data_IF_419830063170
#
_entry.id   IF_419830063170
#
_cell.length_a   1.000
_cell.length_b   1.000
_cell.length_c   1.000
_cell.angle_alpha   90.00
_cell.angle_beta   90.00
_cell.angle_gamma   90.00
#
_symmetry.space_group_name_H-M   'P 1'
#
loop_
_entity.id
_entity.type
_entity.pdbx_description
1 polymer ?
#
# COMPACT_ATOMS: atom_id res chain seq x y z
N UNK A 1 -32.63 -30.51 -71.11
CA UNK A 1 -32.53 -30.40 -69.69
C UNK A 1 -31.76 -30.26 -69.47
N UNK A 2 -31.84 -29.38 -67.91
CA UNK A 2 -30.48 -27.96 -67.83
C UNK A 2 -29.51 -29.03 -67.06
N UNK A 3 -28.06 -28.14 -67.45
CA UNK A 3 -26.84 -28.21 -66.82
C UNK A 3 -27.06 -27.74 -65.64
N UNK A 4 -26.27 -28.02 -64.20
CA UNK A 4 -25.37 -27.44 -63.21
C UNK A 4 -26.41 -28.64 -61.73
N UNK A 5 -25.11 -28.52 -60.82
CA UNK A 5 -24.76 -27.28 -59.84
C UNK A 5 -23.29 -26.72 -59.54
N UNK A 6 -22.88 -25.82 -59.65
CA UNK A 6 -21.72 -25.09 -59.44
C UNK A 6 -21.29 -25.07 -58.03
N UNK A 7 -19.63 -25.63 -58.14
CA UNK A 7 -19.10 -25.32 -56.39
C UNK A 7 -18.54 -24.23 -56.28
N UNK A 8 -19.30 -23.35 -55.37
CA UNK A 8 -18.71 -21.61 -54.71
C UNK A 8 -17.60 -22.05 -54.44
N UNK A 9 -16.69 -20.91 -55.05
CA UNK A 9 -15.11 -20.38 -54.86
C UNK A 9 -14.63 -20.95 -52.86
N UNK A 10 -14.11 -21.69 -52.91
CA UNK A 10 -12.86 -21.09 -51.47
C UNK A 10 -12.13 -20.70 -52.30
N UNK A 11 -12.28 -19.53 -51.75
CA UNK A 11 -11.36 -17.88 -51.96
C UNK A 11 -9.75 -18.13 -50.94
N UNK A 12 -8.62 -18.36 -51.73
CA UNK A 12 -7.53 -17.98 -51.00
C UNK A 12 -7.50 -16.52 -50.03
N UNK A 13 -7.04 -16.45 -49.33
CA UNK A 13 -6.77 -15.25 -48.55
C UNK A 13 -5.41 -15.82 -47.37
N UNK A 14 -4.27 -15.38 -47.64
CA UNK A 14 -2.84 -16.40 -46.77
C UNK A 14 -2.38 -15.18 -45.79
N UNK A 15 -3.06 -15.13 -44.74
CA UNK A 15 -2.40 -14.60 -43.51
C UNK A 15 -0.98 -14.85 -43.47
N UNK A 16 -0.34 -14.08 -44.07
CA UNK A 16 1.30 -13.37 -43.64
C UNK A 16 1.07 -12.10 -42.50
N UNK A 17 0.75 -13.34 -41.16
CA UNK A 17 1.14 -12.58 -39.97
C UNK A 17 2.72 -12.85 -39.32
N UNK A 18 3.34 -11.70 -40.13
CA UNK A 18 4.60 -11.80 -39.58
C UNK A 18 5.01 -12.15 -38.26
N UNK A 19 5.87 -13.12 -37.92
CA UNK A 19 6.50 -13.24 -36.59
C UNK A 19 7.61 -12.59 -36.12
N UNK A 20 7.23 -11.41 -35.92
CA UNK A 20 7.88 -10.38 -34.84
C UNK A 20 8.20 -11.39 -33.47
N UNK A 21 9.77 -11.56 -33.35
CA UNK A 21 10.14 -12.14 -31.71
C UNK A 21 9.57 -11.91 -31.21
N UNK A 22 8.65 -12.00 -30.36
CA UNK A 22 8.39 -11.36 -28.88
C UNK A 22 9.67 -10.94 -28.34
N UNK A 23 9.06 -9.57 -27.98
CA UNK A 23 10.61 -9.05 -27.06
C UNK A 23 11.14 -9.44 -25.78
N UNK A 24 11.99 -11.21 -25.31
CA UNK A 24 12.40 -10.75 -23.85
C UNK A 24 11.66 -9.75 -22.79
N UNK A 25 11.23 -10.67 -22.12
CA UNK A 25 10.77 -9.76 -20.75
C UNK A 25 11.93 -9.14 -20.87
N UNK A 26 11.54 -7.40 -20.48
CA UNK A 26 12.80 -6.98 -19.74
C UNK A 26 13.15 -7.02 -18.66
N UNK A 27 14.52 -8.14 -18.15
CA UNK A 27 14.68 -8.12 -17.06
C UNK A 27 14.61 -7.45 -16.10
N UNK A 28 13.71 -7.40 -15.26
CA UNK A 28 13.20 -6.76 -14.12
C UNK A 28 14.43 -6.57 -13.43
N UNK A 29 15.09 -5.39 -13.48
CA UNK A 29 16.42 -5.05 -12.71
C UNK A 29 15.78 -5.24 -11.41
N UNK A 30 16.22 -6.14 -10.60
CA UNK A 30 16.39 -6.20 -9.23
C UNK A 30 16.22 -4.79 -8.19
N UNK A 31 15.46 -4.49 -7.35
CA UNK A 31 15.27 -3.27 -6.94
C UNK A 31 16.32 -2.76 -6.05
N UNK A 32 17.08 -3.24 -5.54
CA UNK A 32 18.42 -3.32 -5.10
C UNK A 32 19.28 -1.95 -5.63
N UNK A 33 19.59 -1.42 -7.25
CA UNK A 33 20.25 -0.50 -7.52
C UNK A 33 19.64 0.75 -7.87
N UNK A 34 18.54 1.14 -7.51
CA UNK A 34 18.12 2.63 -7.31
C UNK A 34 17.66 3.32 -6.05
N UNK A 35 18.58 3.89 -5.67
CA UNK A 35 18.59 5.25 -4.59
C UNK A 35 17.76 5.96 -5.64
N UNK A 36 16.59 6.11 -5.43
CA UNK A 36 15.55 7.07 -5.94
C UNK A 36 14.66 7.82 -4.71
N UNK A 37 15.19 7.31 -3.70
CA UNK A 37 14.22 7.88 -2.55
C UNK A 37 14.17 9.36 -2.65
N UNK A 38 13.96 10.66 -1.98
CA UNK A 38 13.74 12.01 -1.69
C UNK A 38 13.78 12.20 -0.23
N UNK A 39 14.19 12.70 0.51
CA UNK A 39 14.06 12.96 1.86
C UNK A 39 14.15 14.33 2.62
N UNK A 40 12.77 15.05 2.27
CA UNK A 40 13.08 16.65 2.78
C UNK A 40 13.34 16.85 4.11
N UNK A 41 14.35 17.14 4.61
CA UNK A 41 14.39 17.77 6.42
C UNK A 41 14.28 19.10 6.61
N UNK A 42 13.55 19.33 7.57
CA UNK A 42 13.04 20.69 7.52
C UNK A 42 13.95 21.67 7.84
N UNK A 43 14.44 23.08 7.21
CA UNK A 43 15.24 23.83 7.16
C UNK A 43 16.43 23.73 6.42
N UNK A 44 16.13 22.08 5.41
CA UNK A 44 17.17 21.77 4.15
C UNK A 44 16.82 23.23 2.82
N UNK A 45 17.91 23.31 2.50
CA UNK A 45 17.88 24.35 0.53
C UNK A 45 16.64 23.16 0.09
N UNK A 46 17.04 22.37 0.01
CA UNK A 46 15.66 21.42 -1.31
C UNK A 46 15.70 19.99 -0.48
N UNK A 47 15.41 19.08 -1.31
CA UNK A 47 15.53 17.51 -1.04
C UNK A 47 16.51 17.03 -1.18
N UNK A 48 17.02 16.18 -0.33
CA UNK A 48 18.12 14.96 -0.78
C UNK A 48 17.59 14.04 -1.58
N UNK A 49 18.40 13.94 -2.95
CA UNK A 49 17.56 12.99 -3.87
C UNK A 49 18.43 12.09 -3.62
N UNK A 50 18.30 10.42 -4.55
CA UNK A 50 19.67 9.60 -4.38
C UNK A 50 19.80 9.34 -3.02
N UNK A 51 19.03 8.99 -1.72
CA UNK A 51 18.91 8.47 -0.55
C UNK A 51 18.49 6.92 -0.77
N UNK A 52 18.67 5.93 0.59
CA UNK A 52 17.84 4.88 0.60
C UNK A 52 17.34 5.04 1.79
N UNK A 53 16.49 5.43 2.21
CA UNK A 53 15.29 4.98 3.21
C UNK A 53 14.81 3.61 3.40
N UNK A 54 16.22 3.80 5.42
CA UNK A 54 16.01 1.93 5.50
C UNK A 54 14.75 1.86 6.51
N UNK A 55 14.54 3.17 7.47
CA UNK A 55 13.40 2.55 7.90
C UNK A 55 12.22 4.66 8.05
N UNK A 56 11.30 3.69 8.21
CA UNK A 56 10.39 5.50 8.80
C UNK A 56 9.26 4.84 9.57
N UNK A 57 9.20 4.47 10.78
CA UNK A 57 8.67 4.41 12.19
C UNK A 57 7.67 5.89 12.73
N UNK A 58 7.08 5.35 13.60
CA UNK A 58 6.30 6.58 14.38
C UNK A 58 7.20 7.23 15.25
N UNK A 59 8.18 6.80 15.31
CA UNK A 59 9.28 7.26 16.42
C UNK A 59 10.18 7.92 15.53
N UNK A 60 11.04 7.26 14.33
CA UNK A 60 12.38 7.48 13.99
C UNK A 60 12.17 7.66 12.27
N UNK A 61 12.85 8.08 11.64
CA UNK A 61 13.33 8.39 10.10
C UNK A 61 14.47 8.03 9.86
N UNK A 62 15.43 6.88 9.34
CA UNK A 62 16.31 6.66 8.76
C UNK A 62 16.77 6.59 7.31
N UNK A 63 17.53 7.09 7.15
CA UNK A 63 18.11 6.79 5.63
C UNK A 63 20.13 7.32 5.46
N UNK A 64 20.28 6.58 4.26
CA UNK A 64 21.58 6.73 4.16
C UNK A 64 22.00 7.92 2.56
N UNK A 65 22.97 8.45 2.36
CA UNK A 65 23.47 8.64 1.22
C UNK A 65 24.21 7.91 0.74
N UNK A 66 24.65 7.47 -0.85
CA UNK A 66 25.23 7.33 -1.76
C UNK A 66 26.96 6.43 -0.79
N UNK A 67 27.21 7.61 -0.13
CA UNK A 67 28.81 7.17 0.78
C UNK A 67 28.96 7.87 1.96
N UNK A 68 27.76 7.96 2.60
CA UNK A 68 27.63 8.56 3.79
C UNK A 68 27.17 7.73 4.88
N UNK A 69 27.55 8.08 6.29
CA UNK A 69 26.76 7.33 7.18
C UNK A 69 25.18 7.50 6.84
N UNK A 70 24.59 6.39 7.94
CA UNK A 70 23.14 6.53 7.92
C UNK A 70 22.85 7.98 8.62
N UNK A 71 21.64 8.53 8.62
CA UNK A 71 21.13 9.80 9.18
C UNK A 71 19.72 9.30 10.04
N UNK A 72 19.91 9.54 10.76
CA UNK A 72 18.32 9.25 11.75
C UNK A 72 17.73 11.08 12.57
N UNK A 73 17.13 10.50 12.30
CA UNK A 73 15.75 11.97 12.78
C UNK A 73 14.47 11.59 12.94
N UNK A 74 13.51 12.48 13.80
CA UNK A 74 12.25 12.35 14.32
C UNK A 74 11.19 12.64 13.27
N UNK A 75 10.29 12.06 12.98
CA UNK A 75 9.53 12.88 11.96
C UNK A 75 8.94 13.82 11.97
N UNK A 76 9.25 14.45 13.02
CA UNK A 76 8.85 16.41 13.07
C UNK A 76 9.93 16.92 12.69
N UNK A 77 11.00 16.10 12.09
CA UNK A 77 12.30 16.92 11.24
C UNK A 77 11.92 16.62 9.74
N UNK A 78 10.81 15.93 9.38
CA UNK A 78 10.77 15.39 8.16
C UNK A 78 9.62 16.21 7.61
N UNK A 79 9.98 17.36 6.71
CA UNK A 79 9.27 17.48 5.68
C UNK A 79 8.03 16.68 4.20
N UNK A 80 9.07 15.70 4.34
CA UNK A 80 8.54 14.50 3.26
C UNK A 80 9.10 13.76 3.16
N UNK A 81 8.84 12.63 2.42
CA UNK A 81 9.47 11.54 1.77
C UNK A 81 8.69 10.74 0.73
N UNK A 82 9.48 10.46 -0.13
CA UNK A 82 9.39 9.83 -1.41
C UNK A 82 9.87 8.91 -1.34
N UNK A 83 9.45 7.41 -2.28
CA UNK A 83 10.23 6.15 -2.23
C UNK A 83 10.20 6.22 -3.71
N UNK A 84 11.27 5.97 -4.45
CA UNK A 84 11.34 5.68 -5.86
C UNK A 84 10.97 4.19 -6.30
N UNK A 85 10.54 3.63 -5.14
CA UNK A 85 9.85 2.21 -5.40
C UNK A 85 8.12 1.81 -5.23
N UNK A 86 7.62 2.93 -4.83
CA UNK A 86 6.16 2.71 -4.56
C UNK A 86 5.53 1.85 -5.61
N UNK A 87 4.61 0.91 -5.44
CA UNK A 87 4.12 -0.05 -6.09
C UNK A 87 3.16 0.84 -7.31
N UNK A 88 3.12 0.48 -8.38
CA UNK A 88 1.63 0.98 -9.03
C UNK A 88 0.49 0.23 -8.44
N UNK A 89 0.66 -0.83 -7.64
CA UNK A 89 -0.48 -1.24 -7.57
C UNK A 89 -1.41 -0.36 -6.51
N UNK A 90 0.04 0.29 -5.28
CA UNK A 90 -0.46 0.87 -4.48
C UNK A 90 -1.15 2.24 -5.07
N UNK A 91 -0.56 2.83 -6.07
CA UNK A 91 -0.59 4.29 -6.26
C UNK A 91 -2.56 3.92 -6.85
N UNK A 92 -2.76 3.01 -7.51
CA UNK A 92 -3.70 3.07 -7.95
C UNK A 92 -5.06 2.59 -6.83
N UNK A 93 -4.34 1.78 -5.85
CA UNK A 93 -5.47 1.69 -4.62
C UNK A 93 -5.55 3.05 -3.87
N UNK A 94 -5.09 3.80 -3.96
CA UNK A 94 -5.02 5.19 -3.12
C UNK A 94 -5.93 6.20 -4.15
N UNK A 95 -6.10 5.77 -5.27
CA UNK A 95 -6.43 6.76 -6.39
C UNK A 95 -8.12 6.08 -6.15
N UNK A 96 -8.34 4.98 -6.23
CA UNK A 96 -9.39 4.54 -5.91
C UNK A 96 -10.24 4.57 -4.69
N UNK A 97 -9.85 4.37 -3.26
CA UNK A 97 -9.95 4.61 -1.99
C UNK A 97 -10.09 6.19 -2.50
N UNK A 98 -9.72 6.84 -2.63
CA UNK A 98 -9.98 8.50 -2.70
C UNK A 98 -11.12 9.24 -3.42
N UNK A 99 -11.82 7.97 -3.80
CA UNK A 99 -12.61 7.72 -5.24
C UNK A 99 -14.13 7.39 -4.34
N UNK A 100 -13.48 6.92 -3.39
CA UNK A 100 -14.78 5.52 -2.63
C UNK A 100 -14.80 4.70 -3.54
N UNK A 101 -14.38 4.14 -4.41
CA UNK A 101 -14.39 3.13 -5.26
C UNK A 101 -13.34 1.90 -4.34
N UNK A 102 -13.88 1.45 -2.96
CA UNK A 102 -13.46 0.41 -1.68
C UNK A 102 -13.38 -0.80 -2.57
N UNK A 103 -13.75 -1.30 -3.19
CA UNK A 103 -13.96 -2.58 -3.84
C UNK A 103 -12.94 -2.32 -4.45
N UNK A 104 -12.34 -2.07 -5.61
CA UNK A 104 -11.10 -1.73 -6.26
C UNK A 104 -10.09 -1.46 -5.66
N UNK A 105 -9.97 -0.17 -4.40
CA UNK A 105 -9.04 -0.07 -3.35
C UNK A 105 -8.41 -1.26 -2.71
N UNK A 106 -9.59 -2.34 -2.59
CA UNK A 106 -9.07 -3.31 -1.58
C UNK A 106 -8.26 -4.39 -2.34
N UNK A 107 -8.81 -4.65 -3.97
CA UNK A 107 -7.79 -5.02 -5.14
C UNK A 107 -6.56 -4.70 -5.01
N UNK A 108 -5.79 -3.65 -5.22
CA UNK A 108 -5.44 -2.72 -5.58
C UNK A 108 -4.30 -3.00 -4.58
N UNK A 109 -4.74 -2.56 -3.36
CA UNK A 109 -3.59 -3.29 -2.55
C UNK A 109 -3.38 -4.41 -1.89
N UNK A 110 -4.11 -5.32 -2.46
CA UNK A 110 -3.96 -6.73 -1.96
C UNK A 110 -2.41 -7.40 -2.92
N UNK A 111 -2.80 -6.58 -4.26
CA UNK A 111 -2.02 -6.95 -5.76
C UNK A 111 -0.29 -6.14 -5.22
N UNK A 112 -0.47 -5.54 -3.91
CA UNK A 112 1.05 -5.08 -3.43
C UNK A 112 2.02 -6.19 -3.33
N UNK A 113 1.34 -7.31 -2.58
CA UNK A 113 1.89 -8.63 -1.39
C UNK A 113 2.30 -9.37 -2.63
N UNK A 114 2.29 -9.29 -4.13
CA UNK A 114 2.58 -9.98 -5.40
C UNK A 114 4.08 -8.97 -6.07
N UNK A 115 3.72 -7.87 -5.71
CA UNK A 115 4.56 -7.02 -6.04
C UNK A 115 6.41 -6.79 -5.12
N UNK A 116 5.69 -7.31 -3.80
CA UNK A 116 6.87 -6.88 -2.62
C UNK A 116 7.48 -8.55 -3.50
N UNK A 117 6.83 -10.04 -3.62
CA UNK A 117 7.03 -11.31 -3.64
C UNK A 117 8.14 -11.58 -4.48
N UNK A 118 7.97 -10.49 -5.87
CA UNK A 118 8.29 -10.78 -6.76
C UNK A 118 9.83 -9.52 -7.16
N UNK A 119 9.91 -9.07 -5.65
CA UNK A 119 11.34 -8.17 -5.10
C UNK A 119 11.30 -6.81 -5.80
N UNK A 120 9.85 -6.42 -6.27
CA UNK A 120 10.02 -4.86 -7.06
C UNK A 120 9.82 -3.86 -6.63
N UNK A 121 9.42 -3.93 -5.15
CA UNK A 121 9.15 -3.24 -3.85
C UNK A 121 9.90 -3.66 -2.57
N UNK A 122 9.98 -2.47 -1.86
CA UNK A 122 10.16 -2.73 0.46
C UNK A 122 9.08 -3.55 0.65
N UNK A 123 9.12 -4.33 1.49
CA UNK A 123 8.44 -5.34 2.49
C UNK A 123 7.42 -3.95 3.32
N UNK A 124 7.83 -2.88 3.54
CA UNK A 124 7.09 -2.13 4.07
C UNK A 124 5.92 -1.51 3.50
N UNK A 125 5.77 -1.68 2.17
CA UNK A 125 5.19 -1.28 1.37
C UNK A 125 3.76 -2.37 1.39
N UNK A 126 3.91 -3.41 1.84
CA UNK A 126 3.03 -4.87 2.40
C UNK A 126 2.37 -4.22 3.31
N UNK A 127 2.84 -4.14 4.38
CA UNK A 127 2.15 -3.45 5.75
C UNK A 127 0.93 -1.81 5.30
N UNK A 128 1.50 -1.18 4.74
CA UNK A 128 1.28 -0.07 4.61
C UNK A 128 -0.16 -0.09 3.36
N UNK A 129 0.03 -1.40 2.78
CA UNK A 129 -1.11 -1.73 1.73
C UNK A 129 -2.05 -2.55 2.00
N UNK A 130 -1.69 -3.44 3.27
CA UNK A 130 -2.99 -4.08 4.46
C UNK A 130 -3.68 -2.79 5.12
N UNK A 131 -2.75 -1.92 6.00
CA UNK A 131 -3.49 -1.09 6.59
C UNK A 131 -4.97 0.25 5.58
N UNK A 132 -4.53 0.52 4.50
CA UNK A 132 -5.65 0.75 3.51
C UNK A 132 -6.17 -0.17 2.80
N UNK A 133 -5.62 -1.21 3.02
CA UNK A 133 -7.61 -2.47 2.73
C UNK A 133 -7.98 -2.83 3.39
N UNK A 134 -7.59 -2.59 4.70
CA UNK A 134 -8.70 -2.47 5.84
C UNK A 134 -9.51 -1.31 6.38
N UNK A 135 -8.68 -0.29 5.68
CA UNK A 135 -9.88 0.56 5.98
C UNK A 135 -11.07 1.00 5.00
N UNK A 136 -10.34 0.76 3.78
CA UNK A 136 -11.59 -0.22 2.60
C UNK A 136 -12.65 -0.69 2.89
N UNK A 137 -12.04 -1.95 3.11
CA UNK A 137 -12.67 -3.07 4.02
C UNK A 137 -14.00 -2.45 4.91
N UNK A 138 -13.40 -1.14 5.74
CA UNK A 138 -14.24 -1.04 7.48
C UNK A 138 -15.15 0.00 6.80
N UNK A 139 -14.78 0.93 5.37
CA UNK A 139 -15.83 1.86 4.88
C UNK A 139 -16.80 0.95 3.79
N UNK A 140 -16.72 -0.32 3.63
CA UNK A 140 -17.52 -1.04 2.85
C UNK A 140 -18.52 -1.78 3.58
N UNK A 141 -17.79 -2.35 4.91
CA UNK A 141 -18.85 -2.51 5.59
C UNK A 141 -19.69 -1.33 6.61
N UNK A 142 -19.56 -0.27 6.41
CA UNK A 142 -20.25 0.83 6.89
C UNK A 142 -21.23 0.99 5.81
N UNK A 143 -20.36 1.17 4.10
CA UNK A 143 -21.85 0.99 3.64
C UNK A 143 -22.75 0.24 3.71
N UNK A 144 -22.17 -0.88 3.63
CA UNK A 144 -23.34 -2.25 3.70
C UNK A 144 -23.89 -2.42 5.21
N UNK A 145 -23.74 -1.91 6.10
CA UNK A 145 -24.14 -1.95 7.49
C UNK A 145 -23.93 -3.33 7.64
N UNK A 146 -23.06 -4.36 7.33
CA UNK A 146 -22.61 -5.37 7.90
C UNK A 146 -21.49 -6.09 9.15
N UNK A 147 -22.03 -6.08 10.61
CA UNK A 147 -21.12 -6.36 11.63
C UNK A 147 -20.13 -7.69 10.75
N UNK A 148 -20.41 -8.53 10.55
CA UNK A 148 -19.54 -9.43 10.27
C UNK A 148 -18.39 -9.07 9.48
N UNK A 149 -18.68 -8.25 8.47
CA UNK A 149 -17.59 -7.75 7.93
C UNK A 149 -16.64 -6.27 8.28
N UNK A 150 -17.28 -6.24 9.60
CA UNK A 150 -16.32 -5.13 10.27
C UNK A 150 -15.18 -5.94 11.35
N UNK A 151 -15.89 -7.21 11.35
CA UNK A 151 -14.74 -8.14 11.74
C UNK A 151 -13.80 -9.31 11.01
N UNK A 152 -14.35 -8.67 9.82
CA UNK A 152 -13.24 -8.60 8.82
C UNK A 152 -11.61 -7.51 8.42
N UNK A 153 -12.29 -6.54 8.43
CA UNK A 153 -11.62 -5.31 8.15
C UNK A 153 -10.68 -5.17 9.90
N UNK A 154 -11.25 -5.52 11.03
CA UNK A 154 -10.71 -5.84 12.10
C UNK A 154 -9.39 -6.81 12.50
N UNK A 155 -9.44 -7.96 11.77
CA UNK A 155 -8.81 -8.89 11.56
C UNK A 155 -7.50 -8.23 10.66
N UNK A 156 -7.55 -7.48 9.55
CA UNK A 156 -6.91 -7.08 8.45
C UNK A 156 -6.08 -6.17 9.21
N UNK A 157 -6.46 -5.12 9.91
CA UNK A 157 -6.54 -4.10 11.10
C UNK A 157 -4.75 -4.94 11.81
N UNK A 158 -5.25 -6.20 12.33
CA UNK A 158 -4.48 -6.64 13.50
C UNK A 158 -3.06 -6.99 12.38
N UNK A 159 -3.29 -7.74 11.16
CA UNK A 159 -2.43 -8.27 10.25
C UNK A 159 -1.63 -7.01 10.50
N UNK A 160 -2.03 -5.85 9.51
CA UNK A 160 -1.11 -4.61 9.38
C UNK A 160 0.03 -4.49 10.78
N UNK A 161 -0.66 -4.43 11.46
CA UNK A 161 -0.24 -3.67 13.15
C UNK A 161 1.31 -5.14 13.19
N UNK A 162 0.79 -6.03 13.24
CA UNK A 162 1.44 -7.26 13.12
C UNK A 162 2.83 -7.23 12.40
N UNK A 163 2.92 -6.85 11.29
CA UNK A 163 3.29 -6.70 10.63
C UNK A 163 4.63 -5.37 10.19
N UNK A 164 3.93 -4.29 10.63
CA UNK A 164 4.40 -3.37 11.38
C UNK A 164 4.23 -2.43 12.49
N UNK A 165 4.54 -3.08 13.36
CA UNK A 165 4.06 -2.19 14.82
C UNK A 165 4.88 -1.25 15.04
N UNK A 166 5.72 -0.60 14.35
CA UNK A 166 6.09 0.80 14.26
C UNK A 166 5.65 1.82 13.16
N UNK A 167 4.46 1.53 12.45
CA UNK A 167 3.93 1.79 11.05
C UNK A 167 3.71 3.26 11.14
N UNK A 168 3.86 4.70 10.63
CA UNK A 168 3.73 5.77 10.86
C UNK A 168 2.32 6.23 10.29
N UNK A 169 1.37 5.08 10.24
CA UNK A 169 -0.11 4.41 9.95
C UNK A 169 -0.78 4.02 11.38
N UNK A 170 0.18 4.13 12.58
CA UNK A 170 -0.63 3.85 13.56
C UNK A 170 -2.02 4.24 14.40
N UNK A 171 -1.95 5.35 13.92
CA UNK A 171 -3.53 6.36 14.52
C UNK A 171 -4.51 5.60 13.54
N UNK A 172 -4.17 5.73 12.04
CA UNK A 172 -5.24 5.15 11.43
C UNK A 172 -5.42 3.52 11.81
N UNK A 173 -4.47 2.68 11.70
CA UNK A 173 -4.48 1.34 12.23
C UNK A 173 -4.97 1.20 13.43
N UNK A 174 -4.79 1.88 14.60
CA UNK A 174 -5.96 1.71 15.95
C UNK A 174 -7.23 2.30 15.91
N UNK A 175 -7.32 3.27 15.33
CA UNK A 175 -8.73 3.65 15.46
C UNK A 175 -9.33 3.06 14.64
N UNK A 176 -9.27 2.59 13.68
CA UNK A 176 -10.21 1.63 12.61
C UNK A 176 -10.18 0.51 13.09
N UNK A 177 -9.39 0.19 13.69
CA UNK A 177 -9.47 -1.44 15.02
C UNK A 177 -10.58 -1.49 15.80
N UNK A 178 -10.29 -0.31 16.50
CA UNK A 178 -11.54 -0.02 17.37
C UNK A 178 -12.84 0.20 17.19
N UNK A 179 -12.72 0.80 15.84
CA UNK A 179 -13.68 1.41 15.02
C UNK A 179 -14.69 -0.11 14.74
N UNK A 180 -13.79 -0.86 14.05
CA UNK A 180 -14.33 -2.17 13.32
C UNK A 180 -14.55 -2.66 14.31
N UNK A 181 -13.69 -3.53 15.41
CA UNK A 181 -14.47 -3.92 16.45
C UNK A 181 -15.65 -3.82 17.07
N UNK A 182 -15.95 -2.14 17.13
CA UNK A 182 -17.11 -1.85 18.02
C UNK A 182 -18.15 -2.29 17.13
N UNK A 183 -18.30 -2.08 15.73
CA UNK A 183 -19.31 -2.40 14.65
C UNK A 183 -19.61 -3.17 14.80
N UNK A 184 -18.43 -4.42 14.99
CA UNK A 184 -18.70 -5.83 14.47
C UNK A 184 -19.36 -6.22 15.81
N UNK A 185 -19.42 -5.78 17.02
CA UNK A 185 -20.61 -5.79 18.58
C UNK A 185 -19.27 -6.39 19.47
N UNK A 186 -18.12 -6.39 19.24
CA UNK A 186 -17.06 -6.61 20.19
C UNK A 186 -16.46 -5.10 20.69
N UNK A 187 -17.13 -4.46 21.59
CA UNK A 187 -17.44 -3.41 22.33
C UNK A 187 -15.77 -3.90 23.15
N UNK A 188 -15.81 -4.40 23.78
CA UNK A 188 -14.68 -4.83 25.13
C UNK A 188 -13.23 -4.96 23.90
N UNK A 189 -13.20 -5.70 22.95
CA UNK A 189 -12.04 -5.75 21.49
C UNK A 189 -11.56 -4.29 21.40
N UNK A 190 -12.98 -3.35 21.27
CA UNK A 190 -12.76 -2.16 20.96
C UNK A 190 -12.16 -1.20 21.69
N UNK A 191 -12.42 -0.85 22.47
CA UNK A 191 -11.93 -0.28 24.04
C UNK A 191 -10.36 -0.89 24.31
N UNK A 192 -10.26 -2.29 24.38
CA UNK A 192 -8.84 -2.49 24.83
C UNK A 192 -8.01 -2.39 23.58
N UNK A 193 -8.55 -1.82 22.41
CA UNK A 193 -7.33 -1.23 20.95
C UNK A 193 -7.20 0.30 20.96
N UNK A 194 -7.78 0.49 21.49
CA UNK A 194 -7.79 1.90 22.06
C UNK A 194 -6.89 2.06 23.67
N UNK A 195 -6.68 1.54 24.00
CA UNK A 195 -5.94 1.35 25.42
C UNK A 195 -4.50 1.19 24.53
N UNK A 196 -4.66 0.24 23.84
CA UNK A 196 -2.99 -0.12 23.23
C UNK A 196 -2.51 1.03 22.24
N UNK A 197 -3.49 1.49 21.75
CA UNK A 197 -3.24 2.53 20.91
C UNK A 197 -2.88 3.87 21.54
N UNK A 198 -3.36 4.34 22.52
CA UNK A 198 -2.61 5.30 23.69
C UNK A 198 -1.58 4.63 24.38
N UNK A 199 -0.94 3.44 24.61
CA UNK A 199 0.11 3.32 25.44
C UNK A 199 0.78 3.00 24.37
N UNK A 200 0.90 2.89 22.90
CA UNK A 200 1.76 3.19 21.74
C UNK A 200 1.88 4.34 21.73
N UNK A 201 1.09 5.07 21.02
CA UNK A 201 1.44 6.51 21.28
C UNK A 201 2.18 7.38 22.24
N UNK A 202 1.78 6.97 23.41
CA UNK A 202 2.41 7.09 24.73
C UNK A 202 4.02 6.62 24.45
N UNK A 203 4.22 5.47 24.38
CA UNK A 203 5.69 5.45 24.14
C UNK A 203 6.21 6.04 23.11
N UNK A 204 6.20 6.11 22.04
CA UNK A 204 6.29 6.78 20.96
C UNK A 204 6.56 8.58 20.71
N UNK A 205 6.32 8.96 22.16
CA UNK A 205 6.81 10.45 22.41
C UNK A 205 5.54 11.06 21.45
N UNK A 206 4.27 10.94 21.06
CA UNK A 206 3.33 11.12 20.31
C UNK A 206 2.38 11.89 20.92
N UNK A 207 1.72 13.01 20.60
CA UNK A 207 0.92 14.04 21.25
C UNK A 207 -0.61 12.92 21.28
N UNK A 208 -0.72 12.63 22.59
CA UNK A 208 -2.54 12.18 22.40
C UNK A 208 -3.52 12.64 21.66
N UNK A 209 -4.00 14.12 20.75
CA UNK A 209 -4.40 14.54 20.40
C UNK A 209 -4.73 14.17 18.75
N UNK A 210 -3.14 13.03 18.27
CA UNK A 210 -3.35 12.86 16.93
C UNK A 210 -4.02 11.18 16.83
N UNK A 211 -4.03 10.31 18.34
CA UNK A 211 -5.11 9.54 18.59
C UNK A 211 -6.86 9.97 18.64
N UNK A 212 -6.99 11.09 18.77
CA UNK A 212 -8.10 11.59 19.01
C UNK A 212 -8.71 12.28 17.76
N UNK A 213 -8.26 12.83 16.73
CA UNK A 213 -8.91 13.95 15.85
C UNK A 213 -8.36 12.95 14.16
N UNK A 214 -9.63 12.31 13.60
CA UNK A 214 -9.75 12.82 12.33
C UNK A 214 -11.17 12.08 11.81
#
# INVERSE_FOLDING_TARGET
MRIRPAPTAALAAALLAGLLPAAPPARAQDYKEQFKDEIHVKGAKGPSTGVEILSESYDRVEWKGKSGPAQNKTPAEILSLSYGDEPPPYTRGMDAWKSGRWSEAVTEFRAVADAVKAGRCRRFWEARAIAHAADAERRIALKEKNPAKFLDAARSYEEAMKKDPKSPLLSMIGTGLAEARALGGDWDGGLKALDELKATAGAAGRPLWEAEAR
#
